data_IF_865734124373
#
_entry.id   IF_865734124373
#
_cell.length_a   1.000
_cell.length_b   1.000
_cell.length_c   1.000
_cell.angle_alpha   90.00
_cell.angle_beta   90.00
_cell.angle_gamma   90.00
#
_symmetry.space_group_name_H-M   'P 1'
#
loop_
_entity.id
_entity.type
_entity.pdbx_description
1 polymer ?
#
# COMPACT_ATOMS: atom_id res chain seq x y z
N UNK A 1 9.30 44.34 -27.43
CA UNK A 1 8.37 43.07 -28.42
C UNK A 1 7.38 43.91 -28.41
N UNK A 2 7.09 43.50 -29.66
CA UNK A 2 5.63 44.45 -30.01
C UNK A 2 4.66 43.41 -30.93
N UNK A 3 3.29 43.58 -30.36
CA UNK A 3 2.68 42.54 -30.88
C UNK A 3 1.41 43.41 -32.23
N UNK A 4 1.89 42.95 -33.15
CA UNK A 4 1.29 43.30 -34.65
C UNK A 4 -0.12 42.80 -35.23
N UNK A 5 -0.81 43.24 -35.65
CA UNK A 5 -1.86 42.60 -36.38
C UNK A 5 -2.02 43.10 -37.99
N UNK A 6 -1.50 42.08 -38.67
CA UNK A 6 -1.26 42.42 -40.34
C UNK A 6 -2.31 41.50 -40.71
N UNK A 7 -3.02 41.99 -41.78
CA UNK A 7 -4.11 41.28 -42.65
C UNK A 7 -4.71 40.12 -41.67
N UNK A 8 -5.10 40.77 -40.34
CA UNK A 8 -5.90 39.74 -39.54
C UNK A 8 -5.17 38.82 -38.43
N UNK A 9 -3.88 38.47 -39.07
CA UNK A 9 -3.16 37.17 -38.67
C UNK A 9 -1.93 38.08 -37.28
N UNK A 10 -2.00 38.02 -36.31
CA UNK A 10 -1.32 38.35 -34.78
C UNK A 10 0.26 37.39 -35.32
N UNK A 11 1.14 38.92 -35.42
CA UNK A 11 3.09 38.38 -35.43
C UNK A 11 3.16 39.29 -34.35
N UNK A 12 4.92 38.55 -33.77
CA UNK A 12 5.44 39.59 -32.55
C UNK A 12 6.58 39.68 -33.02
N UNK A 13 7.10 40.94 -33.32
CA UNK A 13 8.37 41.50 -34.07
C UNK A 13 8.99 42.45 -32.57
N UNK A 14 10.66 41.95 -33.15
CA UNK A 14 11.18 42.99 -32.22
C UNK A 14 11.37 44.80 -32.17
N UNK A 15 11.06 45.00 -33.55
CA UNK A 15 11.07 46.60 -33.87
C UNK A 15 8.91 47.50 -34.27
N UNK A 16 9.02 48.50 -33.87
CA UNK A 16 8.30 48.92 -33.76
C UNK A 16 6.69 48.69 -34.96
N UNK A 17 5.57 48.12 -35.14
CA UNK A 17 4.85 47.95 -36.02
C UNK A 17 5.07 49.43 -37.37
N UNK A 18 4.76 49.06 -38.21
CA UNK A 18 5.28 50.22 -39.49
C UNK A 18 3.83 51.01 -39.56
N UNK A 19 2.63 50.46 -39.41
CA UNK A 19 1.27 51.40 -39.43
C UNK A 19 0.69 50.53 -38.35
N UNK A 20 0.68 52.05 -37.41
CA UNK A 20 -0.34 51.96 -36.34
C UNK A 20 -0.34 51.27 -35.24
N UNK A 21 0.02 52.30 -34.25
CA UNK A 21 -0.14 52.21 -32.82
C UNK A 21 -1.25 51.26 -32.10
N UNK A 22 -1.38 49.61 -32.36
CA UNK A 22 -2.22 49.34 -30.94
C UNK A 22 -0.66 48.77 -30.27
N UNK A 23 -0.52 49.74 -28.91
CA UNK A 23 -0.25 49.21 -27.95
C UNK A 23 -1.15 48.39 -27.38
N UNK A 24 -1.31 47.15 -27.94
CA UNK A 24 -2.28 45.67 -27.15
C UNK A 24 -1.12 45.74 -25.71
N UNK A 25 -2.20 46.62 -24.33
CA UNK A 25 -1.55 46.03 -22.96
C UNK A 25 -1.83 44.59 -23.09
N UNK A 26 -1.04 43.63 -22.96
CA UNK A 26 -1.54 42.27 -22.39
C UNK A 26 -1.43 42.46 -20.93
N UNK A 27 -2.69 42.78 -20.50
CA UNK A 27 -2.96 42.92 -18.66
C UNK A 27 -2.05 41.98 -18.48
N UNK A 28 -1.49 41.92 -17.15
CA UNK A 28 -1.16 40.72 -17.17
C UNK A 28 -1.89 39.94 -15.92
N UNK A 29 -2.35 38.90 -16.30
CA UNK A 29 -3.26 37.83 -15.70
C UNK A 29 -3.31 38.64 -14.14
N UNK A 30 -4.67 38.91 -13.74
CA UNK A 30 -5.35 39.90 -13.06
C UNK A 30 -4.53 39.05 -11.05
N UNK A 31 -3.82 39.81 -11.24
CA UNK A 31 -2.65 40.35 -9.99
C UNK A 31 -3.38 38.78 -9.23
N UNK A 32 -3.10 37.67 -9.22
CA UNK A 32 -3.50 36.31 -7.94
C UNK A 32 -3.22 36.83 -6.68
N UNK A 33 -4.70 37.21 -6.22
CA UNK A 33 -4.66 37.67 -5.11
C UNK A 33 -3.84 37.20 -4.48
N UNK A 34 -2.97 37.27 -3.11
CA UNK A 34 -2.03 36.46 -2.01
C UNK A 34 -3.51 35.96 -1.38
N UNK A 35 -4.57 36.28 -1.43
CA UNK A 35 -5.59 35.51 -0.76
C UNK A 35 -5.72 34.49 -1.67
N UNK A 36 -5.88 34.28 -2.83
CA UNK A 36 -6.37 33.04 -4.09
C UNK A 36 -5.20 32.47 -3.98
N UNK A 37 -3.93 32.92 -3.73
CA UNK A 37 -3.00 32.01 -3.67
C UNK A 37 -3.25 30.80 -2.60
N UNK A 38 -3.41 31.46 -1.18
CA UNK A 38 -3.21 31.15 -0.26
C UNK A 38 -4.16 30.15 0.10
N UNK A 39 -5.33 30.31 -0.60
CA UNK A 39 -6.84 29.65 -0.70
C UNK A 39 -6.47 28.45 -1.40
N UNK A 40 -6.00 28.69 -2.74
CA UNK A 40 -5.38 27.83 -3.94
C UNK A 40 -4.52 26.44 -3.50
N UNK A 41 -3.38 26.75 -2.35
CA UNK A 41 -2.37 26.21 -2.08
C UNK A 41 -3.08 25.60 -0.35
N UNK A 42 -3.73 25.83 0.84
CA UNK A 42 -4.85 25.55 1.02
C UNK A 42 -5.75 24.40 0.90
N UNK A 43 -6.00 24.42 -0.45
CA UNK A 43 -7.15 23.16 -0.97
C UNK A 43 -6.48 22.39 -1.28
N UNK A 44 -5.14 22.60 -2.13
CA UNK A 44 -4.13 21.66 -2.49
C UNK A 44 -3.24 20.96 -1.00
N UNK A 45 -2.84 21.23 -0.08
CA UNK A 45 -2.90 21.02 1.34
C UNK A 45 -3.68 19.75 1.32
N UNK A 46 -4.87 20.05 1.48
CA UNK A 46 -6.08 19.66 2.25
C UNK A 46 -6.06 18.27 1.04
N UNK A 47 -6.24 18.45 0.25
CA UNK A 47 -6.58 17.37 -0.94
C UNK A 47 -5.28 16.37 -0.89
N UNK A 48 -4.00 16.97 -0.98
CA UNK A 48 -2.96 16.00 -0.81
C UNK A 48 -3.22 15.03 0.82
N UNK A 49 -3.25 15.96 1.87
CA UNK A 49 -3.80 14.58 2.93
C UNK A 49 -4.94 13.92 3.06
N UNK A 50 -6.30 14.20 2.27
CA UNK A 50 -6.73 12.69 2.58
C UNK A 50 -6.04 12.01 1.30
N UNK A 51 -5.16 12.40 0.11
CA UNK A 51 -4.65 11.81 -0.67
C UNK A 51 -3.38 10.23 0.23
N UNK A 52 -3.17 10.49 1.18
CA UNK A 52 -2.13 10.43 2.09
C UNK A 52 -2.59 9.75 3.03
N UNK A 53 -3.36 9.85 3.47
CA UNK A 53 -4.02 9.05 4.32
C UNK A 53 -5.00 8.09 3.87
N UNK A 54 -5.64 8.18 2.73
CA UNK A 54 -6.31 6.84 1.98
C UNK A 54 -5.38 5.88 1.14
N UNK A 55 -3.66 6.75 0.81
CA UNK A 55 -2.61 5.89 0.60
C UNK A 55 -2.66 4.60 1.54
N UNK A 56 -2.05 5.86 2.82
CA UNK A 56 -2.22 5.02 4.09
C UNK A 56 -2.71 3.55 4.60
N UNK A 57 -4.42 3.87 4.38
CA UNK A 57 -5.20 2.87 4.93
C UNK A 57 -5.22 1.81 4.00
N UNK A 58 -5.18 2.18 2.34
CA UNK A 58 -4.71 0.88 1.71
C UNK A 58 -4.09 0.12 1.74
N UNK A 59 -2.68 0.93 1.99
CA UNK A 59 -1.18 -0.16 2.45
C UNK A 59 -1.79 -0.96 3.33
N UNK A 60 -2.56 -0.21 4.74
CA UNK A 60 -2.74 -1.02 6.20
C UNK A 60 -3.22 -2.60 5.60
N UNK A 61 -4.93 -2.62 5.09
CA UNK A 61 -5.43 -2.79 4.32
C UNK A 61 -4.73 -3.89 3.34
N UNK A 62 -3.93 -4.10 2.85
CA UNK A 62 -3.08 -4.72 1.72
C UNK A 62 -2.56 -5.81 3.24
N UNK A 63 -1.93 -5.12 3.83
CA UNK A 63 -0.65 -5.74 4.74
C UNK A 63 -1.85 -6.85 5.70
N UNK A 64 -3.05 -6.28 6.34
CA UNK A 64 -3.63 -7.36 6.86
C UNK A 64 -4.38 -8.28 5.73
N UNK A 65 -4.39 -8.50 4.76
CA UNK A 65 -4.91 -9.23 4.19
C UNK A 65 -4.22 -10.18 3.22
N UNK A 66 -2.38 -9.56 3.60
CA UNK A 66 -1.21 -10.67 3.75
C UNK A 66 -1.30 -11.71 5.01
N UNK A 67 -1.26 -10.93 5.80
CA UNK A 67 -1.34 -11.52 7.09
C UNK A 67 -2.46 -12.98 7.60
N UNK A 68 -3.69 -12.45 6.69
CA UNK A 68 -4.32 -13.68 6.63
C UNK A 68 -4.31 -14.27 5.58
N UNK A 69 -3.70 -14.53 4.41
CA UNK A 69 -3.14 -15.28 3.67
C UNK A 69 -1.82 -16.17 4.29
N UNK A 70 -1.30 -15.45 5.00
CA UNK A 70 -0.12 -16.37 5.72
C UNK A 70 -0.52 -17.42 6.50
N UNK A 71 -1.20 -16.76 8.00
CA UNK A 71 -2.37 -17.93 8.66
C UNK A 71 -2.98 -19.24 7.48
N UNK A 72 -3.79 -19.05 6.39
CA UNK A 72 -4.47 -20.41 5.69
C UNK A 72 -3.19 -20.85 5.11
N UNK A 73 -2.05 -20.39 4.96
CA UNK A 73 -0.60 -20.91 4.81
C UNK A 73 0.10 -21.66 5.36
N UNK A 74 0.42 -21.31 6.80
CA UNK A 74 0.43 -22.04 7.88
C UNK A 74 -0.23 -23.01 8.33
N UNK A 75 -1.58 -22.89 8.32
CA UNK A 75 -2.75 -23.78 8.43
C UNK A 75 -2.49 -25.29 7.37
N UNK A 76 -2.54 -25.05 6.34
CA UNK A 76 -2.16 -26.33 5.35
C UNK A 76 -0.75 -26.78 5.44
N UNK A 77 0.61 -25.96 5.74
CA UNK A 77 1.93 -26.30 5.88
C UNK A 77 1.62 -27.17 6.90
N UNK A 78 1.35 -26.56 8.06
CA UNK A 78 0.85 -27.55 8.98
C UNK A 78 0.25 -29.22 8.57
N UNK A 79 -0.95 -29.36 8.16
CA UNK A 79 -1.85 -30.16 7.75
C UNK A 79 -1.13 -31.35 7.14
N UNK A 80 0.02 -30.48 6.37
CA UNK A 80 0.51 -31.31 5.04
C UNK A 80 1.55 -31.91 6.27
N UNK A 81 2.34 -30.96 6.95
CA UNK A 81 3.53 -32.03 7.46
C UNK A 81 2.84 -33.35 8.47
N UNK A 82 1.99 -32.68 9.45
CA UNK A 82 1.40 -33.57 10.22
C UNK A 82 1.02 -35.00 9.49
N UNK A 83 0.32 -34.73 8.42
CA UNK A 83 -0.39 -35.61 7.54
C UNK A 83 1.16 -36.63 7.05
N UNK A 84 2.37 -36.13 6.88
CA UNK A 84 3.36 -37.28 6.57
C UNK A 84 4.03 -37.49 7.98
N UNK A 85 4.18 -37.30 9.17
CA UNK A 85 4.09 -37.92 10.19
C UNK A 85 3.51 -38.99 10.61
N UNK A 86 1.77 -38.68 10.13
CA UNK A 86 1.26 -39.85 10.52
C UNK A 86 1.38 -40.80 10.00
N UNK A 87 1.36 -40.63 8.58
CA UNK A 87 2.27 -41.31 7.22
C UNK A 87 3.21 -42.23 8.34
N UNK A 88 3.88 -41.65 8.23
CA UNK A 88 5.24 -42.21 8.95
C UNK A 88 5.42 -43.33 10.10
N UNK A 89 4.39 -42.59 11.11
CA UNK A 89 3.78 -43.44 12.18
C UNK A 89 2.95 -44.69 11.66
N UNK A 90 2.01 -44.68 10.85
CA UNK A 90 1.28 -45.69 10.65
C UNK A 90 2.24 -46.54 9.65
N UNK A 91 3.73 -46.48 9.14
CA UNK A 91 4.31 -47.58 8.59
C UNK A 91 4.91 -47.71 9.97
N UNK A 92 6.18 -47.66 10.83
CA UNK A 92 6.34 -47.72 11.67
C UNK A 92 5.81 -48.77 12.66
N UNK A 93 4.32 -49.08 12.65
CA UNK A 93 3.21 -49.53 13.54
C UNK A 93 3.45 -51.29 12.67
N UNK A 94 4.25 -51.37 11.69
CA UNK A 94 4.58 -52.67 10.87
C UNK A 94 5.66 -53.21 11.12
N UNK A 95 6.41 -52.75 11.86
CA UNK A 95 8.31 -52.69 12.00
C UNK A 95 8.06 -53.03 13.66
N UNK A 96 8.96 -54.26 13.78
CA UNK A 96 9.30 -54.77 14.93
C UNK A 96 10.05 -53.46 16.18
N UNK A 97 10.61 -52.12 15.90
CA UNK A 97 10.89 -51.57 16.83
C UNK A 97 9.84 -50.24 17.07
N UNK A 98 8.55 -50.63 17.09
CA UNK A 98 7.37 -49.62 17.44
C UNK A 98 7.37 -48.51 18.48
N UNK A 99 7.52 -49.21 19.53
CA UNK A 99 7.24 -48.31 21.06
C UNK A 99 8.13 -46.95 20.52
N UNK A 100 9.57 -46.92 20.54
CA UNK A 100 10.74 -45.29 20.66
C UNK A 100 10.39 -44.86 19.50
N UNK A 101 10.08 -45.47 18.19
CA UNK A 101 9.93 -44.74 17.71
C UNK A 101 8.23 -44.22 17.08
N UNK A 102 7.27 -44.44 17.34
CA UNK A 102 6.34 -44.19 17.53
C UNK A 102 6.21 -42.27 18.53
N UNK A 103 7.32 -43.39 19.75
CA UNK A 103 7.49 -41.95 20.69
C UNK A 103 7.96 -40.58 19.89
N UNK A 104 8.92 -41.17 19.30
CA UNK A 104 9.70 -39.77 18.52
C UNK A 104 8.79 -39.24 17.72
N UNK A 105 8.42 -39.79 16.72
CA UNK A 105 7.10 -38.88 16.06
C UNK A 105 6.10 -38.48 16.18
N UNK A 106 5.17 -39.12 17.77
CA UNK A 106 4.76 -38.03 18.19
C UNK A 106 4.90 -36.81 19.16
N UNK A 107 6.47 -37.07 19.49
CA UNK A 107 6.83 -35.37 19.86
C UNK A 107 7.04 -34.37 18.74
N UNK A 108 7.54 -35.14 17.97
CA UNK A 108 7.63 -34.45 16.29
C UNK A 108 6.57 -33.73 15.96
N UNK A 109 5.27 -34.35 16.03
CA UNK A 109 4.15 -33.68 15.68
C UNK A 109 3.44 -32.82 16.61
N UNK A 110 3.93 -32.84 17.52
CA UNK A 110 3.63 -32.05 18.90
C UNK A 110 4.66 -30.75 18.58
N UNK A 111 6.10 -30.57 18.02
CA UNK A 111 6.85 -29.53 17.90
C UNK A 111 6.62 -29.15 16.75
N UNK A 112 5.94 -29.93 15.91
CA UNK A 112 5.44 -28.81 14.47
C UNK A 112 3.70 -28.23 14.77
N UNK A 113 3.35 -28.84 15.48
CA UNK A 113 1.89 -27.96 15.89
C UNK A 113 2.13 -26.83 16.83
N UNK A 114 2.71 -26.68 17.31
CA UNK A 114 3.83 -25.61 18.17
C UNK A 114 4.67 -24.35 17.58
N UNK A 115 5.12 -25.35 16.21
CA UNK A 115 5.48 -24.42 15.45
C UNK A 115 4.86 -23.21 14.99
N UNK A 116 3.80 -24.27 14.51
CA UNK A 116 2.67 -23.31 13.60
C UNK A 116 1.73 -22.53 14.11
N UNK A 117 1.36 -22.87 15.03
CA UNK A 117 1.28 -22.17 16.19
C UNK A 117 1.05 -21.07 16.42
N UNK A 118 2.84 -20.91 16.92
CA UNK A 118 3.22 -19.83 17.40
C UNK A 118 3.15 -18.69 16.00
N UNK A 119 3.62 -19.13 14.75
CA UNK A 119 3.85 -18.71 13.74
C UNK A 119 2.25 -17.82 13.14
N UNK A 120 1.18 -18.81 13.78
CA UNK A 120 -0.22 -17.95 13.70
C UNK A 120 -0.91 -17.10 14.67
N UNK A 121 -0.30 -17.15 15.76
CA UNK A 121 -0.50 -16.29 16.82
C UNK A 121 0.93 -14.79 16.29
N UNK A 122 1.85 -14.61 16.19
CA UNK A 122 1.98 -13.46 15.19
C UNK A 122 1.64 -12.96 14.26
N UNK A 123 1.16 -13.75 13.27
CA UNK A 123 0.04 -12.89 12.11
C UNK A 123 -1.15 -12.54 12.90
N UNK A 124 -1.62 -13.30 13.66
CA UNK A 124 -2.91 -12.40 14.26
C UNK A 124 -2.58 -11.57 15.17
N UNK A 125 -1.71 -10.92 15.69
CA UNK A 125 -0.88 -10.46 16.65
C UNK A 125 -0.67 -9.22 15.84
N UNK A 126 -0.22 -9.41 14.42
CA UNK A 126 0.12 -8.38 13.42
C UNK A 126 -0.88 -7.64 13.13
N UNK A 127 -1.94 -8.28 12.28
CA UNK A 127 -3.52 -8.03 11.69
C UNK A 127 -4.20 -6.90 13.79
N UNK A 128 -3.92 -7.74 14.47
CA UNK A 128 -4.57 -6.77 15.80
C UNK A 128 -3.62 -4.93 15.54
N UNK A 129 -2.46 -5.18 15.51
CA UNK A 129 -1.73 -4.15 15.23
C UNK A 129 -2.41 -2.83 14.31
N UNK A 130 -2.66 -3.74 13.12
CA UNK A 130 -2.58 -3.27 12.19
C UNK A 130 -4.14 -2.60 12.32
N UNK A 131 -4.83 -3.33 12.57
CA UNK A 131 -6.21 -2.87 12.81
C UNK A 131 -6.69 -1.77 14.05
N UNK A 132 -5.95 -1.54 15.00
CA UNK A 132 -5.47 -0.22 15.81
C UNK A 132 -4.63 1.14 15.00
N UNK A 133 -3.90 0.86 14.17
CA UNK A 133 -3.46 1.78 13.13
C UNK A 133 -4.41 2.46 11.96
N UNK A 134 -5.37 1.29 11.75
CA UNK A 134 -5.98 2.18 10.89
C UNK A 134 -7.18 3.38 10.85
N UNK A 135 -8.10 3.19 12.36
CA UNK A 135 -8.77 4.28 12.82
C UNK A 135 -7.52 5.82 13.39
N UNK A 136 -6.47 5.72 13.08
CA UNK A 136 -5.86 6.52 13.38
C UNK A 136 -5.49 7.54 12.60
N UNK A 137 -5.65 6.62 11.05
CA UNK A 137 -5.56 7.43 9.98
C UNK A 137 -6.87 8.16 9.70
N UNK A 138 -7.69 7.90 10.01
CA UNK A 138 -8.90 8.62 9.85
C UNK A 138 -8.92 10.19 10.57
N UNK A 139 -8.71 10.35 11.77
CA UNK A 139 -8.82 11.33 12.35
C UNK A 139 -7.84 12.75 11.55
#
# INVERSE_FOLDING_TARGET
MYKCQVNGRISYQQEPCAFGTAKGTVAPPDAVTDEAARESRSRFEAEQAVRTTAARRKTIDDQIAFQQNSILSFEAMMDSELAALRAKKSQARNNLAGATWEQSISTEMEAVAAKYATKIRIARDEIEALRKERPAVAK
#
